data_IF_123217998002
#
_entry.id   IF_123217998002
#
_cell.length_a   1.000
_cell.length_b   1.000
_cell.length_c   1.000
_cell.angle_alpha   90.00
_cell.angle_beta   90.00
_cell.angle_gamma   90.00
#
_symmetry.space_group_name_H-M   'P 1'
#
loop_
_entity.id
_entity.type
_entity.pdbx_description
1 polymer ?
#
# COMPACT_ATOMS: atom_id res chain seq x y z
N UNK A 1 9.32 -18.53 21.78
CA UNK A 1 10.09 -19.22 20.34
C UNK A 1 9.40 -18.92 19.04
N UNK A 2 8.33 -19.38 18.97
CA UNK A 2 7.64 -19.01 17.37
C UNK A 2 7.82 -17.48 16.79
N UNK A 3 7.76 -16.93 17.84
CA UNK A 3 7.56 -15.08 18.08
C UNK A 3 9.24 -14.75 16.99
N UNK A 4 9.51 -15.10 17.86
CA UNK A 4 10.98 -14.94 17.50
C UNK A 4 11.99 -15.22 16.52
N UNK A 5 11.58 -16.62 16.19
CA UNK A 5 11.28 -17.17 14.70
C UNK A 5 10.55 -16.29 13.51
N UNK A 6 9.72 -15.60 13.83
CA UNK A 6 8.69 -15.06 12.96
C UNK A 6 9.63 -13.78 12.76
N UNK A 7 10.14 -12.96 13.33
CA UNK A 7 10.83 -11.80 13.70
C UNK A 7 11.88 -11.96 12.64
N UNK A 8 12.45 -13.12 13.23
CA UNK A 8 13.73 -13.18 12.55
C UNK A 8 13.99 -13.42 10.71
N UNK A 9 12.48 -14.22 10.54
CA UNK A 9 12.57 -14.39 9.20
C UNK A 9 11.79 -13.45 8.70
N UNK A 10 10.90 -12.39 8.60
CA UNK A 10 10.82 -11.62 8.51
C UNK A 10 12.00 -10.59 8.36
N UNK A 11 12.72 -10.17 9.22
CA UNK A 11 13.73 -9.37 8.89
C UNK A 11 14.59 -9.51 7.75
N UNK A 12 14.72 -11.23 7.56
CA UNK A 12 15.67 -11.63 6.60
C UNK A 12 14.82 -11.13 5.19
N UNK A 13 13.84 -11.74 5.23
CA UNK A 13 13.06 -11.72 3.93
C UNK A 13 13.27 -10.23 3.84
N UNK A 14 12.56 -9.59 4.40
CA UNK A 14 12.90 -8.18 4.09
C UNK A 14 14.43 -7.40 3.19
N UNK A 15 15.44 -8.25 3.68
CA UNK A 15 16.64 -7.56 3.73
C UNK A 15 16.55 -8.25 2.04
N UNK A 16 16.28 -9.58 1.85
CA UNK A 16 16.44 -9.88 0.28
C UNK A 16 15.50 -9.32 -0.61
N UNK A 17 13.99 -9.11 0.05
CA UNK A 17 13.64 -7.81 -0.88
C UNK A 17 14.24 -6.72 -1.57
N UNK A 18 14.86 -5.91 -0.12
CA UNK A 18 15.31 -4.56 -0.49
C UNK A 18 16.61 -4.79 -1.47
N UNK A 19 17.26 -5.59 -1.16
CA UNK A 19 18.59 -6.08 -1.86
C UNK A 19 17.78 -6.52 -4.03
N UNK A 20 16.91 -7.64 -3.77
CA UNK A 20 16.60 -7.67 -5.18
C UNK A 20 16.03 -6.40 -5.89
N UNK A 21 14.95 -5.84 -4.88
CA UNK A 21 14.58 -4.37 -5.46
C UNK A 21 15.92 -3.17 -6.01
N UNK A 22 17.11 -3.10 -5.33
CA UNK A 22 18.24 -2.50 -5.17
C UNK A 22 18.93 -2.72 -7.03
N UNK A 23 18.62 -3.98 -7.01
CA UNK A 23 19.43 -4.78 -8.23
C UNK A 23 18.37 -4.18 -9.53
N UNK A 24 17.10 -4.08 -9.27
CA UNK A 24 16.33 -3.79 -10.79
C UNK A 24 16.30 -2.74 -10.66
N UNK A 25 16.71 -1.37 -9.83
CA UNK A 25 16.36 -0.13 -9.69
C UNK A 25 18.09 0.16 -10.57
N UNK A 26 19.08 -0.91 -10.23
CA UNK A 26 20.44 -0.36 -11.04
C UNK A 26 20.26 -1.11 -12.38
N UNK A 27 19.08 -2.24 -13.07
CA UNK A 27 19.71 -2.59 -14.15
C UNK A 27 18.36 -1.79 -15.06
N UNK A 28 17.29 -1.20 -14.21
CA UNK A 28 15.83 -0.41 -14.70
C UNK A 28 16.28 0.86 -15.26
N UNK A 29 16.97 1.22 -14.42
CA UNK A 29 17.45 2.88 -14.15
C UNK A 29 16.09 3.47 -13.53
N UNK A 30 15.27 3.23 -13.31
CA UNK A 30 13.75 3.06 -12.40
C UNK A 30 13.90 3.55 -11.41
N UNK A 31 13.53 4.83 -10.72
CA UNK A 31 13.47 5.28 -9.35
C UNK A 31 13.26 4.71 -8.58
N UNK A 32 13.59 4.38 -7.47
CA UNK A 32 13.48 3.66 -5.86
C UNK A 32 12.31 3.42 -5.60
N UNK A 33 11.77 4.46 -5.58
CA UNK A 33 10.22 4.80 -4.89
C UNK A 33 8.97 3.76 -6.03
N UNK A 34 9.25 4.24 -7.19
CA UNK A 34 8.38 3.38 -7.99
C UNK A 34 8.24 1.81 -8.32
N UNK A 35 9.54 1.36 -8.20
CA UNK A 35 9.96 -0.30 -7.97
C UNK A 35 9.20 -0.73 -6.13
N UNK A 36 9.42 0.12 -5.13
CA UNK A 36 9.09 0.68 -4.15
C UNK A 36 7.71 -0.03 -3.72
N UNK A 37 6.70 1.21 -4.40
CA UNK A 37 5.47 0.87 -4.86
C UNK A 37 4.31 -0.01 -5.49
N UNK A 38 5.74 -0.18 -6.20
CA UNK A 38 5.10 -1.70 -7.18
C UNK A 38 5.42 -2.83 -6.70
N UNK A 39 6.29 -2.86 -6.13
CA UNK A 39 6.82 -4.44 -5.83
C UNK A 39 6.23 -4.60 -4.57
N UNK A 40 6.85 -3.40 -3.81
CA UNK A 40 7.07 -3.89 -1.82
C UNK A 40 5.30 -3.46 -1.27
N UNK A 41 4.95 -2.21 -2.01
CA UNK A 41 3.72 -2.37 -1.24
C UNK A 41 2.90 -3.09 -1.66
N UNK A 42 2.54 -4.03 -2.86
CA UNK A 42 2.03 -5.31 -3.24
C UNK A 42 2.19 -6.66 -2.26
N UNK A 43 3.38 -6.31 -2.18
CA UNK A 43 3.99 -7.64 -0.89
C UNK A 43 3.59 -7.25 -0.12
N UNK A 44 3.45 -6.36 0.78
CA UNK A 44 3.18 -5.76 1.99
C UNK A 44 1.72 -5.73 2.16
N UNK A 45 1.04 -5.55 0.90
CA UNK A 45 -0.31 -5.46 1.56
C UNK A 45 -1.31 -6.96 1.22
N UNK A 46 -0.54 -8.20 0.66
CA UNK A 46 -1.05 -9.39 0.27
C UNK A 46 -1.64 -10.10 1.81
N UNK A 47 -1.16 -9.86 3.24
CA UNK A 47 -1.85 -9.94 4.11
C UNK A 47 -3.05 -9.70 4.55
N UNK A 48 -3.16 -8.57 4.52
CA UNK A 48 -4.10 -7.74 4.31
C UNK A 48 -5.31 -8.41 3.46
N UNK A 49 -4.90 -8.64 2.41
CA UNK A 49 -5.97 -8.70 1.23
C UNK A 49 -6.22 -10.43 1.67
N UNK A 50 -5.55 -11.15 2.28
CA UNK A 50 -5.74 -12.27 2.48
C UNK A 50 -6.86 -12.36 3.71
N UNK A 51 -6.38 -11.53 4.61
CA UNK A 51 -7.56 -11.55 5.73
C UNK A 51 -8.83 -10.80 5.49
N UNK A 52 -8.87 -9.42 4.62
CA UNK A 52 -10.06 -9.55 3.95
C UNK A 52 -10.75 -10.55 3.51
N UNK A 53 -10.57 -10.74 2.23
CA UNK A 53 -10.90 -11.68 2.08
C UNK A 53 -11.60 -13.04 2.29
N UNK A 54 -10.95 -13.53 3.46
CA UNK A 54 -10.91 -14.34 4.57
C UNK A 54 -12.28 -14.27 5.52
N UNK A 55 -12.37 -12.69 5.61
CA UNK A 55 -13.60 -12.06 6.65
C UNK A 55 -14.81 -12.05 5.48
N UNK A 56 -14.94 -12.00 4.24
CA UNK A 56 -15.49 -11.78 3.65
C UNK A 56 -16.16 -13.44 3.87
N UNK A 57 -15.57 -14.45 3.67
CA UNK A 57 -15.67 -15.52 3.28
C UNK A 57 -16.41 -16.31 4.54
N UNK A 58 -15.85 -16.21 5.85
CA UNK A 58 -16.39 -16.17 6.81
C UNK A 58 -17.77 -15.59 7.22
N UNK A 59 -18.62 -14.90 6.30
CA UNK A 59 -19.62 -13.49 6.59
C UNK A 59 -19.25 -12.76 7.77
N UNK A 60 -18.17 -12.32 8.01
CA UNK A 60 -17.68 -11.63 8.93
C UNK A 60 -16.90 -10.02 8.08
N UNK A 61 -17.97 -9.10 7.82
CA UNK A 61 -17.82 -8.46 7.04
C UNK A 61 -17.18 -6.98 7.61
N UNK A 62 -17.93 -6.92 8.80
CA UNK A 62 -17.12 -6.31 9.71
C UNK A 62 -15.58 -6.46 9.70
N UNK A 63 -15.08 -7.54 9.90
CA UNK A 63 -13.67 -7.53 9.96
C UNK A 63 -13.15 -7.36 9.00
N UNK A 64 -13.82 -7.55 7.41
CA UNK A 64 -12.94 -7.36 6.18
C UNK A 64 -12.83 -5.51 6.18
N UNK A 65 -13.73 -4.66 6.32
CA UNK A 65 -13.89 -3.34 6.78
C UNK A 65 -13.11 -3.29 7.47
N UNK A 66 -13.13 -3.41 8.82
CA UNK A 66 -12.44 -2.85 9.94
C UNK A 66 -10.63 -3.28 9.28
N UNK A 67 -10.24 -4.39 8.47
CA UNK A 67 -9.05 -4.53 7.81
C UNK A 67 -8.89 -3.42 7.19
N UNK A 68 -9.79 -2.96 6.27
CA UNK A 68 -9.47 -2.34 5.08
C UNK A 68 -9.39 -0.48 5.67
N UNK A 69 -9.94 -0.41 6.61
CA UNK A 69 -9.80 1.09 6.89
C UNK A 69 -9.09 1.11 7.92
N UNK A 70 -8.29 0.43 8.93
CA UNK A 70 -7.54 0.13 9.76
C UNK A 70 -5.92 -0.17 8.91
N UNK A 71 -5.80 -0.69 7.88
CA UNK A 71 -4.92 -0.73 7.16
C UNK A 71 -3.93 0.60 6.08
N UNK A 72 -5.27 1.29 5.71
CA UNK A 72 -5.11 2.52 5.32
C UNK A 72 -4.65 3.99 6.23
N UNK A 73 -4.77 3.38 7.51
CA UNK A 73 -4.81 4.44 8.85
C UNK A 73 -3.37 4.35 8.91
N UNK A 74 -2.97 2.84 9.48
CA UNK A 74 -2.06 2.42 10.22
C UNK A 74 -0.42 2.74 9.49
N UNK A 75 -1.12 2.02 7.88
CA UNK A 75 0.09 1.57 7.15
C UNK A 75 1.02 2.98 6.73
N UNK A 76 0.69 4.31 6.21
CA UNK A 76 1.32 5.27 5.90
C UNK A 76 1.75 5.75 7.39
N UNK A 77 0.78 5.86 9.25
CA UNK A 77 1.13 6.65 9.82
C UNK A 77 2.24 5.83 10.29
N UNK A 78 2.29 5.08 10.46
CA UNK A 78 3.54 3.85 11.03
C UNK A 78 4.54 3.83 10.16
N UNK A 79 4.56 3.33 8.83
CA UNK A 79 5.74 3.58 7.96
C UNK A 79 6.34 4.29 7.35
N UNK A 80 5.34 5.63 6.96
CA UNK A 80 5.96 6.41 6.81
C UNK A 80 6.09 7.58 8.11
N UNK A 81 5.20 8.04 8.76
CA UNK A 81 5.66 8.69 10.12
C UNK A 81 6.49 8.01 11.04
N UNK A 82 6.55 6.80 11.31
CA UNK A 82 7.98 6.39 11.88
C UNK A 82 9.06 6.27 11.34
N UNK A 83 9.18 6.03 10.36
CA UNK A 83 10.06 5.69 8.92
C UNK A 83 11.12 7.34 9.59
N UNK A 84 10.04 8.15 9.23
CA UNK A 84 10.43 10.06 9.21
C UNK A 84 10.98 10.67 10.22
N UNK A 85 10.56 10.06 11.76
CA UNK A 85 11.60 9.94 12.96
C UNK A 85 12.79 9.46 12.78
N UNK A 86 12.68 8.24 12.32
CA UNK A 86 14.33 7.42 12.51
C UNK A 86 14.97 7.68 11.52
N UNK A 87 14.70 7.72 9.98
CA UNK A 87 15.68 8.27 9.36
C UNK A 87 15.77 9.63 9.03
N UNK A 88 17.27 9.85 8.49
CA UNK A 88 17.81 10.62 8.07
C UNK A 88 18.06 11.32 6.51
N UNK A 89 17.37 10.51 5.50
CA UNK A 89 17.46 10.62 4.16
C UNK A 89 15.50 10.96 4.40
N UNK A 90 16.51 11.92 2.51
CA UNK A 90 15.29 12.56 2.83
C UNK A 90 14.09 11.79 1.51
N UNK A 91 12.40 12.36 1.80
CA UNK A 91 11.86 11.58 1.35
C UNK A 91 11.53 11.81 -0.35
N UNK A 92 11.24 10.77 -1.10
CA UNK A 92 10.97 11.02 -2.60
C UNK A 92 10.38 12.29 -2.83
N UNK A 93 10.55 13.10 -3.90
CA UNK A 93 9.50 14.56 -4.18
C UNK A 93 8.26 13.37 -4.29
N UNK A 94 8.32 12.66 -5.12
CA UNK A 94 6.55 11.58 -5.58
C UNK A 94 5.89 11.19 -4.83
N UNK A 95 6.79 10.96 -3.21
CA UNK A 95 5.84 10.49 -2.50
C UNK A 95 5.33 11.49 -1.95
N UNK A 96 5.66 12.44 -1.65
CA UNK A 96 4.83 13.95 -1.20
C UNK A 96 4.15 14.42 -2.14
N UNK A 97 4.33 14.92 -3.42
CA UNK A 97 3.57 15.30 -4.38
C UNK A 97 2.52 14.53 -4.56
N UNK A 98 2.67 13.04 -5.15
CA UNK A 98 2.11 12.51 -5.59
C UNK A 98 1.04 11.34 -4.84
N UNK A 99 1.94 10.47 -4.41
CA UNK A 99 1.11 9.24 -3.57
C UNK A 99 0.68 9.66 -2.53
N UNK A 100 1.03 10.47 -1.39
CA UNK A 100 0.45 10.53 -0.50
C UNK A 100 -1.05 11.04 -0.86
N UNK A 101 -1.23 12.54 -1.73
CA UNK A 101 -2.24 13.10 -2.05
C UNK A 101 -3.20 12.44 -1.98
N UNK A 102 -3.21 11.22 -3.34
CA UNK A 102 -3.90 10.58 -4.25
C UNK A 102 -3.92 9.67 -2.96
N UNK A 103 -3.84 8.76 -2.34
CA UNK A 103 -4.20 8.17 -1.12
C UNK A 103 -5.07 9.01 -0.94
N UNK A 104 -4.56 9.61 0.36
CA UNK A 104 -5.66 10.64 0.96
C UNK A 104 -7.06 10.61 0.19
N UNK A 105 -7.11 11.23 -1.36
CA UNK A 105 -7.94 11.86 -2.24
C UNK A 105 -9.09 10.70 -2.50
N UNK A 106 -8.51 9.36 -2.51
CA UNK A 106 -8.81 8.03 -2.76
C UNK A 106 -9.41 7.34 -1.82
N UNK A 107 -9.30 8.01 -0.28
CA UNK A 107 -10.10 7.49 0.80
C UNK A 107 -10.75 8.16 1.09
N UNK A 108 -10.84 9.22 0.78
CA UNK A 108 -11.50 10.52 0.96
C UNK A 108 -13.12 10.07 0.36
N UNK A 109 -12.73 10.35 -1.18
CA UNK A 109 -13.88 9.33 -1.73
C UNK A 109 -14.69 8.51 -1.55
N UNK A 110 -13.88 7.34 -1.16
CA UNK A 110 -13.84 5.60 -0.80
C UNK A 110 -15.24 6.30 0.21
N UNK A 111 -14.75 7.28 1.38
CA UNK A 111 -15.43 7.34 2.69
C UNK A 111 -16.74 8.05 2.43
N UNK A 112 -16.42 8.99 1.52
CA UNK A 112 -17.98 9.73 0.85
C UNK A 112 -19.10 8.78 0.24
N UNK A 113 -17.91 7.76 -0.52
CA UNK A 113 -19.18 7.07 -1.16
C UNK A 113 -19.46 5.82 -0.33
N UNK A 114 -19.45 5.39 0.34
CA UNK A 114 -19.73 4.57 1.71
C UNK A 114 -20.48 5.27 2.47
N UNK A 115 -20.38 6.24 3.14
CA UNK A 115 -21.63 7.17 3.94
C UNK A 115 -23.07 7.48 2.63
N UNK A 116 -22.89 7.61 1.38
CA UNK A 116 -23.69 7.55 0.62
C UNK A 116 -24.64 6.34 0.52
N UNK A 117 -23.64 5.29 0.12
CA UNK A 117 -24.39 3.65 0.04
C UNK A 117 -24.72 3.01 1.55
N UNK A 118 -24.79 3.78 2.36
CA UNK A 118 -25.02 3.51 3.74
C UNK A 118 -23.66 2.45 4.61
N UNK A 119 -23.01 2.24 4.14
CA UNK A 119 -21.88 1.49 4.57
C UNK A 119 -21.92 0.24 3.11
N UNK A 120 -22.16 -0.03 2.02
CA UNK A 120 -22.47 -1.15 1.13
C UNK A 120 -21.07 -0.78 -0.32
N UNK A 121 -20.23 -1.43 -0.41
CA UNK A 121 -19.74 -1.78 -1.34
C UNK A 121 -20.05 -2.54 -2.31
N UNK A 122 -21.28 -2.36 -3.69
CA UNK A 122 -21.47 -3.48 -4.33
C UNK A 122 -19.76 -3.44 -5.26
N UNK A 123 -20.41 -4.55 -6.39
CA UNK A 123 -19.28 -4.88 -7.09
C UNK A 123 -18.87 -3.86 -7.91
N UNK A 124 -19.53 -2.63 -8.82
CA UNK A 124 -19.58 -1.95 -9.12
C UNK A 124 -18.40 -0.70 -8.69
N UNK A 125 -18.53 -0.59 -7.18
CA UNK A 125 -17.99 0.03 -6.69
C UNK A 125 -16.54 -0.33 -6.28
N UNK A 126 -16.45 -1.93 -5.96
CA UNK A 126 -14.86 -2.43 -6.31
C UNK A 126 -14.23 -1.83 -7.93
N UNK A 127 -15.45 -2.63 -8.77
CA UNK A 127 -14.21 -2.19 -10.22
C UNK A 127 -13.69 -0.53 -10.30
N UNK A 128 -14.86 0.26 -9.62
CA UNK A 128 -14.56 1.51 -9.63
C UNK A 128 -12.88 2.06 -8.89
N UNK A 129 -12.77 1.02 -7.78
CA UNK A 129 -11.58 1.40 -7.09
C UNK A 129 -10.45 0.44 -7.50
N UNK A 130 -10.45 -0.20 -8.16
CA UNK A 130 -9.44 -1.02 -9.35
C UNK A 130 -8.98 0.06 -10.19
N UNK A 131 -10.30 0.57 -11.33
CA UNK A 131 -9.69 1.35 -12.10
C UNK A 131 -9.09 2.57 -11.47
N UNK A 132 -9.44 3.01 -10.58
CA UNK A 132 -8.94 4.21 -9.95
C UNK A 132 -7.20 3.84 -9.91
N UNK A 133 -6.94 2.51 -9.34
CA UNK A 133 -5.81 2.27 -8.93
C UNK A 133 -4.72 1.98 -10.19
N UNK A 134 -5.31 1.30 -11.19
CA UNK A 134 -4.99 1.23 -12.07
C UNK A 134 -4.62 2.73 -13.04
N UNK A 135 -5.48 3.64 -12.80
CA UNK A 135 -4.72 5.04 -13.65
C UNK A 135 -3.59 5.59 -12.48
N UNK A 136 -3.89 5.46 -11.02
CA UNK A 136 -2.80 6.24 -10.37
C UNK A 136 -1.67 5.55 -10.74
N UNK A 137 -1.40 4.37 -10.80
CA UNK A 137 -0.13 3.31 -11.58
C UNK A 137 0.26 4.29 -13.04
N UNK A 138 -0.80 4.35 -13.69
CA UNK A 138 -0.25 4.16 -15.13
C UNK A 138 0.14 5.70 -15.26
N UNK A 139 -0.31 6.89 -14.44
CA UNK A 139 0.21 8.51 -14.47
C UNK A 139 1.83 8.45 -13.50
N UNK A 140 1.58 7.70 -12.35
CA UNK A 140 2.62 7.33 -11.92
C UNK A 140 4.09 7.10 -12.47
N UNK A 141 3.90 6.01 -13.50
CA UNK A 141 4.98 5.58 -14.02
C UNK A 141 5.27 6.40 -15.46
N UNK A 142 4.09 7.18 -15.72
CA UNK A 142 4.48 7.90 -16.69
C UNK A 142 5.42 9.32 -16.50
N UNK A 143 4.64 10.00 -15.67
CA UNK A 143 5.01 11.23 -15.03
C UNK A 143 6.59 11.21 -13.68
N UNK A 144 6.29 10.30 -13.07
CA UNK A 144 7.58 10.06 -11.96
C UNK A 144 8.13 8.19 -12.00
N UNK A 145 8.44 8.07 -13.05
CA UNK A 145 9.32 7.15 -13.67
C UNK A 145 10.93 6.80 -12.74
N UNK A 146 11.30 8.47 -12.88
CA UNK A 146 12.89 8.96 -11.90
C UNK A 146 12.64 9.60 -10.84
N UNK A 147 13.34 9.14 -10.15
CA UNK A 147 13.64 9.68 -8.48
C UNK A 147 14.97 10.27 -8.41
#
# INVERSE_FOLDING_TARGET
>A
MISIACIVLILVSAHFLLSATQHIVLITGLGGSLIGVISLGVASASPELFTAISGLRQKATGLSLGTLIGSNITNPLVAIGGGALISTYWVPRPLIYWDLPMETITAALLLLYLIRTKGKLGKGGGVYLIVLYLIYLFVRIFYFSVD
#
